data_IF_262160783131
#
_entry.id   IF_262160783131
#
_cell.length_a   1.000
_cell.length_b   1.000
_cell.length_c   1.000
_cell.angle_alpha   90.00
_cell.angle_beta   90.00
_cell.angle_gamma   90.00
#
_symmetry.space_group_name_H-M   'P 1'
#
loop_
_entity.id
_entity.type
_entity.pdbx_description
1 polymer ?
#
# COMPACT_ATOMS: atom_id res chain seq x y z
N UNK A 1 -13.36 -16.90 3.01
CA UNK A 1 -13.26 -15.89 3.75
C UNK A 1 -11.41 -15.30 3.21
N UNK A 2 -10.49 -15.55 3.23
CA UNK A 2 -9.32 -15.07 3.25
C UNK A 2 -8.98 -15.15 1.76
N UNK A 3 -9.58 -15.92 1.49
CA UNK A 3 -9.64 -16.68 -0.25
C UNK A 3 -9.92 -15.07 -0.98
N UNK A 4 -11.59 -14.75 -0.73
CA UNK A 4 -11.91 -13.70 -1.02
C UNK A 4 -11.04 -12.28 -0.92
N UNK A 5 -10.79 -11.90 -0.08
CA UNK A 5 -9.51 -10.69 0.39
C UNK A 5 -9.30 -10.79 -0.22
N UNK A 6 -8.14 -11.89 -0.43
CA UNK A 6 -6.83 -12.24 -1.20
C UNK A 6 -6.79 -11.45 -2.71
N UNK A 7 -8.24 -12.09 -3.37
CA UNK A 7 -8.64 -11.83 -4.93
C UNK A 7 -8.82 -10.06 -4.63
N UNK A 8 -9.44 -9.37 -3.56
CA UNK A 8 -9.63 -8.38 -3.57
C UNK A 8 -8.32 -7.30 -3.74
N UNK A 9 -7.28 -7.99 -2.78
CA UNK A 9 -5.90 -7.10 -2.45
C UNK A 9 -5.54 -7.19 -3.66
N UNK A 10 -5.29 -8.36 -4.59
CA UNK A 10 -4.40 -8.35 -5.66
C UNK A 10 -5.28 -7.52 -7.25
N UNK A 11 -6.59 -7.97 -7.15
CA UNK A 11 -7.10 -6.82 -8.09
C UNK A 11 -7.08 -5.14 -7.80
N UNK A 12 -6.73 -5.15 -6.64
CA UNK A 12 -6.51 -3.42 -6.83
C UNK A 12 -5.17 -3.57 -6.57
N UNK A 13 -4.07 -4.59 -6.33
CA UNK A 13 -2.97 -4.03 -7.12
C UNK A 13 -2.22 -4.10 -8.35
N UNK A 14 -3.25 -4.80 -9.28
CA UNK A 14 -3.45 -4.30 -10.74
C UNK A 14 -3.65 -3.27 -10.97
N UNK A 15 -4.57 -2.70 -10.69
CA UNK A 15 -5.37 -1.55 -10.99
C UNK A 15 -4.14 -0.13 -10.44
N UNK A 16 -2.83 -0.97 -9.44
CA UNK A 16 -1.84 0.20 -9.34
C UNK A 16 -1.03 0.39 -10.28
N UNK A 17 -0.73 -0.33 -11.14
CA UNK A 17 0.11 -0.76 -12.30
C UNK A 17 -0.53 0.76 -13.62
N UNK A 18 -2.35 0.49 -13.05
CA UNK A 18 -2.47 1.56 -14.63
C UNK A 18 -2.71 2.52 -14.00
N UNK A 19 -2.30 2.78 -12.84
CA UNK A 19 -2.89 3.64 -11.68
C UNK A 19 -2.00 4.51 -10.55
N UNK A 20 -0.97 4.41 -10.45
CA UNK A 20 0.02 4.67 -9.39
C UNK A 20 -0.10 5.42 -8.16
N UNK A 21 -1.05 7.07 -8.49
CA UNK A 21 -1.42 7.85 -7.80
C UNK A 21 -2.67 7.70 -7.42
N UNK A 22 -2.97 6.79 -7.26
CA UNK A 22 -5.04 6.47 -7.20
C UNK A 22 -4.97 6.45 -5.81
N UNK A 23 -3.83 5.95 -4.68
CA UNK A 23 -3.99 5.70 -3.27
C UNK A 23 -3.92 7.08 -2.67
N UNK A 24 -4.10 7.45 -1.38
CA UNK A 24 -3.83 8.63 -0.73
C UNK A 24 -2.05 8.61 -0.43
N UNK A 25 -1.61 9.65 -0.59
CA UNK A 25 -0.40 10.04 -0.55
C UNK A 25 -0.01 9.98 1.50
N UNK A 26 0.72 9.87 1.78
CA UNK A 26 1.46 9.63 3.10
C UNK A 26 2.74 10.51 2.98
N UNK A 27 2.88 11.33 3.46
CA UNK A 27 3.20 12.78 3.30
C UNK A 27 4.59 12.57 4.60
N UNK A 28 3.89 12.15 5.51
CA UNK A 28 4.72 11.95 7.05
C UNK A 28 6.22 10.76 6.57
N UNK A 29 6.19 10.44 5.14
CA UNK A 29 7.33 9.46 4.80
C UNK A 29 8.34 10.22 4.02
N UNK A 30 8.00 11.74 3.98
CA UNK A 30 8.90 11.83 2.37
C UNK A 30 9.94 12.05 3.22
N UNK A 31 11.29 12.12 2.02
CA UNK A 31 10.97 12.24 0.65
C UNK A 31 10.59 10.72 0.07
N UNK A 32 10.65 9.39 0.90
CA UNK A 32 9.64 8.25 0.18
C UNK A 32 8.86 8.84 -0.22
N UNK A 33 7.86 8.37 -1.32
CA UNK A 33 6.50 8.54 -2.33
C UNK A 33 6.00 7.40 -1.76
N UNK A 34 4.87 7.32 -0.30
CA UNK A 34 4.56 6.51 -0.36
C UNK A 34 3.21 6.77 -0.25
N UNK A 35 2.07 6.07 -0.65
CA UNK A 35 0.67 5.65 -0.77
C UNK A 35 0.38 4.15 0.31
N UNK A 36 -1.51 5.02 0.19
CA UNK A 36 -2.24 3.99 1.02
C UNK A 36 -3.58 3.68 0.03
N UNK A 37 -4.08 2.46 -0.12
CA UNK A 37 -5.19 2.84 -1.00
C UNK A 37 -6.19 1.47 -0.19
N UNK A 38 -6.88 1.68 0.42
CA UNK A 38 -8.42 1.44 1.22
C UNK A 38 -9.03 0.37 0.41
N UNK A 39 -8.94 -0.95 0.91
CA UNK A 39 -9.40 -2.46 0.79
C UNK A 39 -10.08 -3.01 1.66
N UNK A 40 -10.84 -2.50 1.93
CA UNK A 40 -11.48 -2.69 3.72
C UNK A 40 -11.91 -4.63 3.68
N UNK A 41 -11.18 -4.79 5.14
CA UNK A 41 -11.07 -4.07 6.20
C UNK A 41 -9.07 -3.66 6.04
N UNK A 42 -8.77 -3.50 4.83
CA UNK A 42 -7.08 -4.07 5.19
C UNK A 42 -6.92 -2.27 4.32
N UNK A 43 -5.85 -2.07 4.15
CA UNK A 43 -4.64 -0.86 4.36
C UNK A 43 -3.41 -1.38 3.11
N UNK A 44 -3.69 -0.93 2.00
CA UNK A 44 -2.23 -1.72 1.66
C UNK A 44 -1.26 -0.64 1.05
N UNK A 45 -0.34 -0.95 1.63
CA UNK A 45 0.64 0.24 1.78
C UNK A 45 1.91 0.27 0.64
N UNK A 46 2.11 0.96 -0.47
CA UNK A 46 2.89 0.57 -1.81
C UNK A 46 3.80 2.24 -2.12
N UNK A 47 5.02 2.11 -2.32
CA UNK A 47 5.48 2.94 -2.79
C UNK A 47 6.02 3.04 -4.25
N UNK A 48 5.64 4.45 -4.77
CA UNK A 48 5.94 4.81 -6.48
C UNK A 48 7.53 4.84 -6.51
N UNK A 49 8.34 3.87 -7.52
CA UNK A 49 9.74 4.33 -7.68
C UNK A 49 9.30 4.97 -9.64
N UNK A 50 10.91 5.48 -9.76
CA UNK A 50 10.32 6.01 -11.60
C UNK A 50 10.60 4.88 -12.32
N UNK A 51 10.59 3.33 -12.19
CA UNK A 51 10.36 2.13 -12.66
C UNK A 51 9.41 1.30 -12.43
N UNK A 52 8.37 0.94 -11.52
CA UNK A 52 7.79 0.31 -10.80
C UNK A 52 7.08 0.79 -9.52
N UNK A 53 5.85 0.04 -9.46
CA UNK A 53 5.11 0.46 -7.66
C UNK A 53 5.26 -1.00 -7.31
N UNK A 54 5.79 -0.74 -5.73
CA UNK A 54 6.33 -1.49 -5.19
C UNK A 54 5.45 -1.74 -3.83
N UNK A 55 4.24 -2.69 -3.78
CA UNK A 55 3.71 -3.17 -2.09
C UNK A 55 5.04 -3.53 -1.36
N UNK A 56 4.52 -2.50 -0.37
CA UNK A 56 5.46 -2.53 1.00
C UNK A 56 4.48 -3.88 2.15
N UNK A 57 3.53 -3.62 2.02
CA UNK A 57 3.00 -4.13 3.46
C UNK A 57 1.49 -4.21 3.21
N UNK A 58 0.91 -5.05 4.15
CA UNK A 58 -0.54 -4.62 4.12
C UNK A 58 -1.17 -5.37 5.54
N UNK A 59 -2.02 -3.45 6.02
CA UNK A 59 -2.16 -3.71 7.42
C UNK A 59 -3.70 -3.64 7.30
N UNK A 60 -4.03 -4.33 8.45
CA UNK A 60 -5.55 -4.46 9.07
C UNK A 60 -5.64 -2.89 9.40
N UNK A 61 -6.95 -1.90 9.04
CA UNK A 61 -7.35 -0.81 8.94
C UNK A 61 -7.40 -0.23 10.28
N UNK A 62 -7.13 -1.03 11.08
CA UNK A 62 -7.33 -0.41 13.14
C UNK A 62 -5.75 -0.74 13.00
N UNK A 63 -4.91 -1.25 12.69
CA UNK A 63 -3.42 -0.95 13.13
C UNK A 63 -2.97 0.35 12.74
N UNK A 64 -1.87 0.58 14.03
CA UNK A 64 -1.17 1.41 13.30
C UNK A 64 -0.02 1.62 12.68
N UNK A 65 0.30 2.71 11.94
CA UNK A 65 1.02 3.22 10.93
C UNK A 65 2.73 3.08 11.64
N UNK A 66 3.49 2.16 11.03
CA UNK A 66 5.19 2.21 11.88
C UNK A 66 6.02 3.56 11.31
N UNK A 67 6.17 4.13 12.47
CA UNK A 67 6.78 5.47 11.98
C UNK A 67 8.25 5.19 11.79
N UNK A 68 8.86 4.35 11.67
CA UNK A 68 9.72 4.05 10.78
C UNK A 68 10.02 2.81 9.44
N UNK A 69 10.29 3.98 8.31
CA UNK A 69 10.36 2.96 7.31
C UNK A 69 10.63 1.92 6.83
N UNK A 70 11.61 1.49 8.00
CA UNK A 70 12.57 0.37 7.83
C UNK A 70 11.63 -0.57 8.70
N UNK A 71 10.76 -0.74 8.86
CA UNK A 71 9.64 -1.60 9.19
C UNK A 71 8.81 -2.11 8.06
N UNK A 72 8.51 -1.04 7.23
CA UNK A 72 7.89 -1.23 5.93
C UNK A 72 9.24 -2.07 4.51
N UNK A 73 9.91 -1.97 4.86
CA UNK A 73 11.01 -2.57 4.10
C UNK A 73 11.45 -3.90 4.23
N UNK A 74 11.38 -4.70 4.97
CA UNK A 74 12.07 -5.75 5.58
C UNK A 74 11.39 -6.98 4.72
#
# INVERSE_FOLDING_TARGET
MAKAVTVALARRALELGHSPAMGRALPRYAPAELRELLERPYRLIYRITPTQVEILTVLHYRQLMPSDLTDLQR
#
